data_IF_392701076278
#
_entry.id   IF_392701076278
#
_cell.length_a   1.000
_cell.length_b   1.000
_cell.length_c   1.000
_cell.angle_alpha   90.00
_cell.angle_beta   90.00
_cell.angle_gamma   90.00
#
_symmetry.space_group_name_H-M   'P 1'
#
loop_
_entity.id
_entity.type
_entity.pdbx_description
1 polymer ?
#
# COMPACT_ATOMS: atom_id res chain seq x y z
N UNK A 1 -29.19 -0.27 -6.63
CA UNK A 1 -27.28 -0.56 -6.83
C UNK A 1 -26.65 -1.86 -6.33
N UNK A 2 -26.53 -2.90 -7.06
CA UNK A 2 -25.71 -3.86 -6.14
C UNK A 2 -23.71 -3.44 -6.14
N UNK A 3 -23.54 -3.37 -5.09
CA UNK A 3 -22.45 -2.80 -5.01
C UNK A 3 -21.38 -3.99 -5.55
N UNK A 4 -20.81 -4.29 -6.60
CA UNK A 4 -19.56 -5.19 -7.08
C UNK A 4 -18.94 -5.24 -5.91
N UNK A 5 -18.52 -5.96 -5.31
CA UNK A 5 -17.16 -6.00 -4.35
C UNK A 5 -16.50 -6.87 -5.24
N UNK A 6 -14.99 -6.21 -5.19
CA UNK A 6 -13.91 -6.99 -6.15
C UNK A 6 -13.41 -7.51 -4.59
N UNK A 7 -12.54 -9.21 -4.77
CA UNK A 7 -11.93 -9.93 -3.95
C UNK A 7 -10.66 -9.05 -3.92
N UNK A 8 -10.18 -9.55 -2.74
CA UNK A 8 -8.56 -9.01 -3.17
C UNK A 8 -7.68 -9.65 -3.42
N UNK A 9 -8.00 -10.33 -4.47
CA UNK A 9 -7.39 -11.30 -5.35
C UNK A 9 -7.53 -10.82 -6.53
N UNK A 10 -8.64 -9.84 -7.19
CA UNK A 10 -8.75 -9.36 -8.33
C UNK A 10 -8.32 -8.14 -8.12
N UNK A 11 -8.19 -7.55 -7.12
CA UNK A 11 -7.51 -6.37 -6.97
C UNK A 11 -6.28 -6.07 -6.96
N UNK A 12 -5.27 -7.25 -6.50
CA UNK A 12 -3.76 -7.49 -6.29
C UNK A 12 -3.42 -7.97 -7.73
N UNK A 13 -4.63 -8.53 -8.84
CA UNK A 13 -3.77 -8.66 -10.15
C UNK A 13 -4.22 -7.56 -10.85
N UNK A 14 -5.34 -6.50 -10.57
CA UNK A 14 -5.11 -5.42 -11.27
C UNK A 14 -3.79 -4.68 -11.42
N UNK A 15 -3.39 -4.26 -9.83
CA UNK A 15 -2.07 -3.95 -9.48
C UNK A 15 -0.73 -4.37 -10.09
N UNK A 16 -0.93 -5.55 -10.45
CA UNK A 16 0.45 -6.07 -11.35
C UNK A 16 -0.25 -5.66 -12.69
N UNK A 17 -0.87 -5.81 -13.54
CA UNK A 17 -1.49 -5.41 -14.56
C UNK A 17 -0.68 -3.89 -14.60
N UNK A 18 -1.56 -3.31 -13.87
CA UNK A 18 -1.22 -1.70 -13.93
C UNK A 18 0.53 -1.09 -13.90
N UNK A 19 0.95 -2.34 -13.01
CA UNK A 19 2.60 -2.27 -12.57
C UNK A 19 2.91 -1.39 -11.80
N UNK A 20 1.77 -1.27 -10.73
CA UNK A 20 1.81 -0.52 -9.13
C UNK A 20 2.55 -1.49 -8.40
N UNK A 21 2.32 -2.90 -8.81
CA UNK A 21 3.10 -4.13 -7.91
C UNK A 21 3.70 -5.13 -8.62
N UNK A 22 4.37 -6.00 -8.00
CA UNK A 22 4.90 -6.71 -8.86
C UNK A 22 4.83 -7.97 -7.51
N UNK A 23 4.33 -9.12 -7.64
CA UNK A 23 4.27 -9.83 -6.44
C UNK A 23 4.76 -11.49 -7.03
N UNK A 24 6.11 -11.48 -6.45
CA UNK A 24 6.89 -12.56 -6.59
C UNK A 24 6.24 -13.91 -5.63
N UNK A 25 7.58 -14.77 -5.84
CA UNK A 25 7.10 -16.30 -4.71
C UNK A 25 7.05 -15.85 -3.43
N UNK A 26 7.56 -15.23 -2.88
CA UNK A 26 8.24 -14.95 -1.32
C UNK A 26 7.61 -13.38 -1.04
N UNK A 27 7.39 -12.12 -2.05
CA UNK A 27 7.55 -10.49 -1.47
C UNK A 27 6.58 -10.16 -2.44
N UNK A 28 6.29 -9.27 -1.72
CA UNK A 28 5.24 -8.18 -3.09
C UNK A 28 6.05 -7.07 -3.05
N UNK A 29 6.52 -6.47 -3.94
CA UNK A 29 7.28 -5.28 -4.48
C UNK A 29 6.12 -3.95 -5.23
N UNK A 30 6.23 -2.82 -4.24
CA UNK A 30 5.72 -1.45 -4.53
C UNK A 30 6.64 -0.65 -5.30
N UNK A 31 6.10 -0.40 -7.23
CA UNK A 31 6.81 -0.78 -7.62
C UNK A 31 7.28 1.11 -8.05
N UNK A 32 6.59 1.77 -7.39
CA UNK A 32 6.64 3.60 -6.93
C UNK A 32 7.71 3.60 -5.66
N UNK A 33 7.76 3.31 -4.98
CA UNK A 33 8.15 3.42 -3.73
C UNK A 33 9.46 2.71 -3.21
N UNK A 34 9.84 1.44 -4.11
CA UNK A 34 11.17 0.65 -4.37
C UNK A 34 11.20 -0.01 -3.05
N UNK A 35 10.14 -0.33 -2.26
CA UNK A 35 9.78 -1.30 -1.08
C UNK A 35 9.32 -2.57 -1.43
N UNK A 36 9.83 -3.80 -0.69
CA UNK A 36 9.50 -4.91 -0.78
C UNK A 36 8.75 -5.88 0.41
N UNK A 37 8.11 -5.90 1.13
CA UNK A 37 7.63 -7.19 1.52
C UNK A 37 7.25 -8.41 1.91
N UNK A 38 7.84 -9.38 2.93
CA UNK A 38 7.52 -10.66 2.77
C UNK A 38 5.72 -10.82 2.34
N UNK A 39 5.54 -11.68 1.48
CA UNK A 39 4.16 -12.39 1.70
C UNK A 39 3.63 -13.17 2.48
N UNK A 40 4.66 -14.09 3.27
CA UNK A 40 4.13 -15.00 4.93
C UNK A 40 3.59 -13.47 5.87
N UNK A 41 3.90 -12.39 5.87
CA UNK A 41 3.15 -11.48 6.66
C UNK A 41 1.38 -11.60 5.80
N UNK A 42 0.51 -12.05 6.99
CA UNK A 42 -0.94 -11.95 6.85
C UNK A 42 -0.97 -10.54 6.48
N UNK A 43 -0.89 -9.47 6.59
CA UNK A 43 -1.13 -8.18 5.88
C UNK A 43 -0.52 -7.90 5.25
N UNK A 44 0.51 -8.43 4.53
CA UNK A 44 0.84 -7.65 2.85
C UNK A 44 -0.05 -8.06 1.98
N UNK A 45 -0.98 -9.15 1.93
CA UNK A 45 -1.92 -9.21 1.11
C UNK A 45 -3.33 -8.22 0.74
N UNK A 46 -3.69 -7.90 2.60
CA UNK A 46 -4.51 -6.73 2.40
C UNK A 46 -4.13 -5.14 2.35
N UNK A 47 -2.65 -5.18 2.58
CA UNK A 47 -1.82 -3.58 2.45
C UNK A 47 -1.90 -3.60 0.66
N UNK A 48 -1.60 -4.83 0.16
CA UNK A 48 -1.45 -4.69 -1.59
C UNK A 48 -2.29 -4.30 -1.96
N UNK A 49 -3.39 -5.24 -1.95
CA UNK A 49 -4.65 -4.37 -2.48
C UNK A 49 -5.27 -3.48 -2.19
N UNK A 50 -5.01 -3.11 -0.91
CA UNK A 50 -5.68 -1.13 -0.23
C UNK A 50 -4.83 -0.40 -0.88
N UNK A 51 -3.74 -0.52 -1.30
CA UNK A 51 -2.31 0.39 -1.81
C UNK A 51 -3.04 0.12 -3.39
N UNK A 52 -3.49 -0.58 -3.66
CA UNK A 52 -4.22 -0.39 -5.33
C UNK A 52 -5.20 0.26 -5.76
N UNK A 53 -6.37 -0.15 -4.83
CA UNK A 53 -7.57 0.18 -4.41
C UNK A 53 -7.08 2.06 -4.58
N UNK A 54 -6.37 2.83 -3.79
CA UNK A 54 -5.68 4.00 -3.25
C UNK A 54 -5.56 4.46 -4.45
N UNK A 55 -4.87 4.34 -5.40
CA UNK A 55 -4.27 4.89 -6.33
C UNK A 55 -5.37 4.57 -7.97
N UNK A 56 -6.13 3.44 -7.57
CA UNK A 56 -6.98 3.06 -9.21
C UNK A 56 -8.20 3.81 -8.99
N UNK A 57 -9.18 3.45 -7.57
CA UNK A 57 -10.30 3.95 -7.68
C UNK A 57 -10.23 4.84 -6.93
N UNK A 58 -9.54 5.78 -5.81
CA UNK A 58 -9.62 6.73 -4.75
C UNK A 58 -8.53 7.79 -5.88
N UNK A 59 -7.63 7.82 -6.50
CA UNK A 59 -6.89 8.34 -7.95
C UNK A 59 -5.76 9.07 -7.07
N UNK A 60 -5.40 8.34 -5.78
CA UNK A 60 -4.40 9.25 -4.43
C UNK A 60 -3.13 8.66 -6.12
N UNK A 61 -2.13 9.67 -5.85
CA UNK A 61 -0.90 9.73 -7.03
C UNK A 61 0.16 8.67 -6.22
N UNK A 62 0.67 7.42 -7.13
CA UNK A 62 1.70 6.38 -5.93
C UNK A 62 2.94 6.97 -5.67
N UNK A 63 3.59 8.14 -6.45
CA UNK A 63 4.52 8.85 -5.48
C UNK A 63 4.10 9.63 -4.52
N UNK A 64 2.69 10.07 -3.57
CA UNK A 64 2.68 10.26 -2.60
C UNK A 64 2.13 9.15 -1.18
N UNK A 65 2.33 8.35 -1.90
CA UNK A 65 2.01 6.59 -1.13
C UNK A 65 2.94 6.29 -0.08
N UNK A 66 3.28 6.51 0.81
CA UNK A 66 4.57 5.35 1.64
C UNK A 66 4.23 4.77 2.77
N UNK A 67 5.01 3.46 2.72
CA UNK A 67 4.72 2.53 3.89
C UNK A 67 5.90 2.58 4.72
N UNK A 68 5.66 2.08 6.30
CA UNK A 68 5.93 2.27 7.06
C UNK A 68 7.18 3.46 7.51
N UNK A 69 6.46 4.62 7.36
CA UNK A 69 6.91 5.96 7.63
C UNK A 69 7.41 5.76 8.54
N UNK A 70 8.41 5.88 9.12
CA UNK A 70 8.96 6.11 10.68
C UNK A 70 8.74 7.91 11.02
N UNK A 71 7.82 7.94 11.88
CA UNK A 71 7.01 9.37 11.99
C UNK A 71 8.21 9.87 13.06
N UNK A 72 8.94 11.27 13.02
CA UNK A 72 9.65 12.07 13.91
C UNK A 72 9.27 11.97 15.15
N UNK A 73 9.44 11.81 16.56
CA UNK A 73 9.23 11.94 17.52
C UNK A 73 8.81 13.14 18.19
N UNK A 74 7.14 13.37 18.53
CA UNK A 74 6.92 14.81 19.00
C UNK A 74 7.35 14.86 20.40
N UNK A 75 8.43 16.05 20.52
CA UNK A 75 8.71 16.75 21.64
C UNK A 75 7.67 17.30 22.18
N UNK A 76 6.95 17.74 23.22
CA UNK A 76 6.43 18.35 23.56
C UNK A 76 7.12 19.67 24.08
N UNK A 77 7.44 20.96 23.40
CA UNK A 77 7.75 21.94 23.70
C UNK A 77 7.00 22.18 25.11
N UNK A 78 7.83 21.83 26.03
CA UNK A 78 7.48 23.19 27.09
C UNK A 78 8.04 24.55 27.57
N UNK A 79 7.19 25.13 26.71
CA UNK A 79 7.48 27.18 27.09
C UNK A 79 8.00 27.01 28.54
N UNK A 80 9.19 26.61 29.06
CA UNK A 80 9.20 26.99 30.48
C UNK A 80 9.17 28.76 30.32
N UNK A 81 7.86 29.42 31.02
CA UNK A 81 7.74 30.55 31.37
C UNK A 81 8.72 30.73 32.82
#
# INVERSE_FOLDING_TARGET
MVKEYKTTEEIISLGEEKGLLKVGENKVEYVAIRKGYKITDPEELVRASYYTELITKYKYPEARIDLEVIVPRREPRIYSI
#
